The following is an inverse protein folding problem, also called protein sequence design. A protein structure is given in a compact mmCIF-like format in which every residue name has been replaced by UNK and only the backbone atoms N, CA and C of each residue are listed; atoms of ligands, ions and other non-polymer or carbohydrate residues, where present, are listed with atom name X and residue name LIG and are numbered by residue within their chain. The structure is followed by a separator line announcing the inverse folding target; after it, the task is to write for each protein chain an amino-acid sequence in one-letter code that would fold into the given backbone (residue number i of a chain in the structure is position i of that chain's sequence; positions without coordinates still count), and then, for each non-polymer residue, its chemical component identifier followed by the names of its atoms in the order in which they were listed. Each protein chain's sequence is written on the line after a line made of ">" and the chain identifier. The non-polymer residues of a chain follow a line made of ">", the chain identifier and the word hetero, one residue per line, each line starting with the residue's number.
data_IF_077920412249
#
_entry.id   IF_077920412249
#
_cell.length_a   1.000
_cell.length_b   1.000
_cell.length_c   1.000
_cell.angle_alpha   90.00
_cell.angle_beta   90.00
_cell.angle_gamma   90.00
#
_symmetry.space_group_name_H-M   'P 1'
#
loop_
_entity.id
_entity.type
_entity.pdbx_description
1 polymer ?
#
# COMPACT_ATOMS: atom_id res chain seq x y z
N UNK A 1 23.40 -16.00 -56.58
CA UNK A 1 22.00 -16.80 -56.71
C UNK A 1 22.16 -18.01 -55.54
N UNK A 2 20.79 -17.50 -54.33
CA UNK A 2 20.56 -18.16 -53.10
C UNK A 2 19.73 -19.48 -53.51
N UNK A 3 20.01 -20.44 -52.84
CA UNK A 3 19.56 -21.87 -53.42
C UNK A 3 18.20 -22.02 -52.59
N UNK A 4 17.49 -22.47 -53.19
CA UNK A 4 16.31 -22.84 -52.31
C UNK A 4 16.41 -24.14 -51.61
N UNK A 5 16.39 -24.28 -50.55
CA UNK A 5 16.19 -24.83 -49.63
C UNK A 5 15.16 -25.58 -49.37
N UNK A 6 14.48 -26.62 -49.59
CA UNK A 6 13.16 -27.07 -49.46
C UNK A 6 13.69 -28.58 -48.44
N UNK A 7 13.57 -27.62 -47.24
CA UNK A 7 13.55 -28.14 -45.99
C UNK A 7 12.22 -28.07 -45.17
N UNK A 8 11.41 -28.90 -45.62
CA UNK A 8 9.89 -28.70 -44.39
C UNK A 8 10.61 -29.05 -42.94
N UNK A 9 11.49 -28.66 -42.42
CA UNK A 9 11.88 -28.59 -41.13
C UNK A 9 10.56 -28.06 -39.85
N UNK A 10 10.30 -29.20 -39.46
CA UNK A 10 8.81 -29.13 -38.35
C UNK A 10 9.09 -27.88 -37.57
N UNK A 11 8.70 -26.74 -38.00
CA UNK A 11 8.76 -25.89 -37.08
C UNK A 11 7.98 -25.90 -36.01
N UNK A 12 8.58 -25.57 -34.99
CA UNK A 12 8.33 -26.41 -33.38
C UNK A 12 8.41 -25.06 -32.13
N UNK A 13 7.28 -24.67 -31.30
CA UNK A 13 7.47 -24.08 -30.34
C UNK A 13 8.46 -24.50 -29.53
N UNK A 14 9.73 -23.32 -29.16
CA UNK A 14 10.67 -24.03 -28.42
C UNK A 14 10.28 -23.96 -26.79
N UNK A 15 8.82 -23.96 -26.35
CA UNK A 15 8.73 -23.99 -25.05
C UNK A 15 8.05 -25.30 -24.62
N UNK A 16 6.67 -25.30 -25.84
CA UNK A 16 6.16 -26.43 -25.37
C UNK A 16 5.91 -27.30 -26.87
N UNK A 17 6.93 -27.36 -27.27
CA UNK A 17 7.22 -28.77 -28.42
C UNK A 17 5.98 -28.88 -29.81
N UNK A 18 5.01 -28.20 -29.64
CA UNK A 18 3.74 -28.35 -30.54
C UNK A 18 4.62 -27.68 -32.30
N UNK A 19 4.57 -28.17 -32.86
CA UNK A 19 4.60 -27.91 -33.97
C UNK A 19 3.76 -26.44 -34.77
N UNK A 20 4.44 -25.86 -35.80
CA UNK A 20 3.02 -25.37 -36.30
C UNK A 20 1.58 -25.36 -36.84
N UNK A 21 1.59 -26.80 -37.04
CA UNK A 21 0.12 -27.35 -37.42
C UNK A 21 -0.74 -27.35 -36.18
N UNK A 22 0.01 -27.91 -34.88
CA UNK A 22 -1.36 -28.03 -33.83
C UNK A 22 -1.07 -26.61 -32.71
N UNK A 23 -0.52 -25.63 -33.40
CA UNK A 23 -1.34 -23.82 -32.70
C UNK A 23 -1.75 -23.04 -34.14
N UNK A 24 -2.62 -22.54 -33.55
CA UNK A 24 -3.08 -20.90 -34.49
C UNK A 24 -2.58 -20.41 -34.50
N UNK A 25 -1.04 -19.75 -33.96
CA UNK A 25 0.01 -19.15 -34.43
C UNK A 25 1.40 -19.56 -33.63
N UNK A 26 2.08 -19.51 -34.44
CA UNK A 26 3.31 -19.35 -34.00
C UNK A 26 4.23 -18.18 -34.76
N UNK A 27 4.64 -17.35 -34.01
CA UNK A 27 5.98 -16.23 -33.80
C UNK A 27 6.94 -16.64 -33.59
N UNK A 28 7.59 -16.45 -34.73
CA UNK A 28 9.37 -16.56 -35.23
C UNK A 28 9.99 -14.94 -34.76
N UNK A 29 10.90 -15.63 -33.89
CA UNK A 29 12.12 -14.48 -33.48
C UNK A 29 13.34 -15.18 -34.20
N UNK A 30 14.79 -14.04 -33.84
CA UNK A 30 15.95 -14.21 -34.66
C UNK A 30 16.32 -15.78 -34.76
N UNK A 31 15.89 -16.68 -33.41
CA UNK A 31 16.69 -17.71 -32.66
C UNK A 31 15.62 -18.69 -32.18
N UNK A 32 14.09 -18.28 -32.03
CA UNK A 32 13.63 -19.06 -31.43
C UNK A 32 11.91 -18.57 -31.98
N UNK A 33 11.17 -19.83 -31.19
CA UNK A 33 9.69 -19.84 -31.74
C UNK A 33 8.54 -19.98 -30.85
N UNK A 34 7.89 -19.36 -30.63
CA UNK A 34 6.57 -19.74 -29.55
C UNK A 34 5.71 -19.33 -30.12
N UNK A 35 4.18 -20.55 -29.31
CA UNK A 35 2.77 -20.37 -30.02
C UNK A 35 2.16 -18.94 -29.22
N UNK A 36 0.85 -19.07 -29.68
CA UNK A 36 -0.34 -17.94 -29.23
C UNK A 36 -0.92 -19.15 -27.35
N UNK A 37 -0.75 -20.35 -27.43
CA UNK A 37 -0.68 -20.60 -25.90
C UNK A 37 0.09 -20.49 -25.06
N UNK A 38 1.46 -20.56 -25.39
CA UNK A 38 2.45 -20.28 -24.74
C UNK A 38 2.61 -18.83 -24.27
N UNK A 39 2.21 -17.78 -24.96
CA UNK A 39 1.80 -16.45 -24.77
C UNK A 39 1.00 -16.43 -23.75
N UNK A 40 -0.42 -17.01 -24.21
CA UNK A 40 -1.15 -16.92 -23.19
C UNK A 40 -0.81 -17.38 -21.59
N UNK A 41 -0.38 -18.04 -21.64
CA UNK A 41 0.67 -18.69 -20.14
C UNK A 41 0.96 -17.69 -19.62
N UNK A 42 2.09 -17.45 -20.65
CA UNK A 42 3.33 -16.14 -20.02
C UNK A 42 2.44 -15.41 -19.52
N UNK A 43 1.50 -14.73 -20.34
CA UNK A 43 0.35 -13.53 -19.46
C UNK A 43 -0.39 -13.53 -18.49
N UNK A 44 -0.90 -15.12 -18.16
CA UNK A 44 -1.40 -15.56 -16.89
C UNK A 44 -0.10 -15.62 -15.76
N UNK A 45 1.31 -16.32 -16.30
CA UNK A 45 1.95 -16.11 -14.62
C UNK A 45 2.00 -14.55 -14.66
N UNK A 46 2.47 -14.12 -15.42
CA UNK A 46 2.98 -12.45 -15.44
C UNK A 46 1.43 -11.81 -14.82
N UNK A 47 0.61 -11.71 -15.08
CA UNK A 47 -0.76 -11.36 -14.83
C UNK A 47 -0.90 -12.17 -12.81
N UNK A 48 -0.47 -12.99 -12.85
CA UNK A 48 -0.49 -13.70 -11.15
C UNK A 48 -0.08 -12.88 -10.10
N UNK A 49 1.50 -12.68 -11.23
CA UNK A 49 2.55 -12.27 -10.51
C UNK A 49 2.51 -10.50 -10.09
N UNK A 50 1.81 -10.21 -11.34
CA UNK A 50 1.61 -8.66 -11.42
C UNK A 50 0.30 -8.44 -9.96
N UNK A 51 -0.11 -9.24 -9.99
CA UNK A 51 -1.32 -9.10 -9.14
C UNK A 51 -1.18 -10.04 -7.80
N UNK A 52 0.22 -10.44 -7.51
CA UNK A 52 0.40 -10.92 -6.22
C UNK A 52 1.46 -9.65 -5.75
N UNK A 53 1.84 -8.87 -6.99
CA UNK A 53 2.87 -7.63 -6.09
C UNK A 53 1.82 -7.01 -5.63
N UNK A 54 0.70 -6.67 -6.54
CA UNK A 54 0.06 -6.08 -6.12
C UNK A 54 -0.83 -6.12 -5.12
N UNK A 55 -1.02 -7.24 -4.34
CA UNK A 55 -1.91 -7.73 -3.23
C UNK A 55 -0.87 -7.60 -2.15
N UNK A 56 0.81 -7.28 -2.33
CA UNK A 56 2.01 -6.96 -1.58
C UNK A 56 2.17 -5.60 -1.22
N UNK A 57 1.90 -4.59 -2.23
CA UNK A 57 1.81 -2.73 -2.34
C UNK A 57 0.23 -2.55 -2.33
N UNK A 58 -0.55 -3.29 -2.64
CA UNK A 58 -2.26 -2.60 -2.28
C UNK A 58 -2.20 -3.83 -0.81
N UNK A 59 -2.08 -2.81 0.14
CA UNK A 59 -2.49 -2.68 1.53
C UNK A 59 -3.63 -3.14 1.66
N UNK A 60 -4.39 -4.04 2.84
CA UNK A 60 -5.72 -4.90 2.87
C UNK A 60 -6.64 -3.27 3.06
N UNK A 61 -7.88 -3.89 2.47
CA UNK A 61 -8.72 -3.07 1.82
C UNK A 61 -8.71 -2.04 3.24
N UNK A 62 -9.14 0.19 2.85
CA UNK A 62 -8.81 0.61 3.66
C UNK A 62 -10.03 0.52 4.43
N UNK A 63 -10.45 0.60 5.54
CA UNK A 63 -11.60 -0.02 6.34
C UNK A 63 -12.53 1.19 6.22
N UNK A 64 -13.46 0.97 5.89
CA UNK A 64 -14.63 2.36 5.68
C UNK A 64 -14.91 3.10 7.22
N UNK A 65 -15.04 4.14 7.11
CA UNK A 65 -15.30 4.82 8.16
C UNK A 65 -16.23 4.90 9.72
N UNK A 66 -17.24 3.99 9.20
CA UNK A 66 -18.23 3.44 9.95
C UNK A 66 -17.83 1.77 10.26
N UNK A 67 -16.87 1.24 9.95
CA UNK A 67 -15.94 -0.07 10.31
C UNK A 67 -14.63 0.40 11.29
N UNK A 68 -14.37 1.52 11.35
CA UNK A 68 -13.01 2.26 12.01
C UNK A 68 -14.17 2.99 13.22
N UNK A 69 -14.85 3.36 13.48
CA UNK A 69 -15.91 3.64 13.86
C UNK A 69 -16.30 2.74 15.17
N UNK A 70 -17.26 1.91 14.27
CA UNK A 70 -17.72 0.78 15.22
C UNK A 70 -16.78 -0.01 16.20
N UNK A 71 -14.85 -0.26 15.61
CA UNK A 71 -14.53 -0.73 16.38
C UNK A 71 -13.86 0.03 18.35
N UNK A 72 -13.71 1.47 17.50
CA UNK A 72 -13.14 2.32 18.29
C UNK A 72 -14.52 2.66 19.67
N UNK A 73 -16.14 2.33 19.07
CA UNK A 73 -17.27 1.81 19.90
C UNK A 73 -16.90 0.47 20.90
N UNK A 74 -16.12 -0.15 20.43
CA UNK A 74 -16.11 -1.35 21.28
C UNK A 74 -15.03 -0.89 22.95
N UNK A 75 -14.16 -0.22 22.50
CA UNK A 75 -12.98 0.64 23.62
C UNK A 75 -13.37 2.03 24.00
N UNK A 76 -13.98 2.83 23.29
CA UNK A 76 -14.40 4.38 23.66
C UNK A 76 -15.85 4.48 24.11
N UNK A 77 -16.91 4.13 25.04
CA UNK A 77 -17.51 4.78 25.14
C UNK A 77 -18.31 6.13 25.22
N UNK A 78 -19.01 6.22 24.22
CA UNK A 78 -20.05 8.00 24.18
C UNK A 78 -18.34 8.64 23.22
N UNK A 79 -18.64 9.96 23.40
CA UNK A 79 -17.48 10.28 22.48
C UNK A 79 -18.15 10.53 20.67
N UNK A 80 -19.23 10.29 20.53
CA UNK A 80 -19.48 9.61 19.18
C UNK A 80 -19.12 10.65 17.90
N UNK A 81 -19.03 12.04 18.48
CA UNK A 81 -18.49 13.00 17.75
C UNK A 81 -17.60 13.26 17.13
N UNK A 82 -16.30 12.72 18.25
CA UNK A 82 -14.98 12.77 18.22
C UNK A 82 -14.59 11.39 17.16
N UNK A 83 -15.29 10.22 17.63
CA UNK A 83 -15.26 9.07 17.19
C UNK A 83 -15.43 9.05 15.36
N UNK A 84 -17.03 9.67 15.29
CA UNK A 84 -16.53 9.81 13.58
C UNK A 84 -15.80 11.17 12.75
N UNK A 85 -15.36 11.85 14.00
CA UNK A 85 -14.54 12.92 12.86
C UNK A 85 -12.86 12.06 12.53
N UNK A 86 -12.67 11.10 13.76
CA UNK A 86 -11.02 10.54 13.96
C UNK A 86 -11.07 9.63 12.25
N UNK A 87 -12.97 8.85 12.90
CA UNK A 87 -12.69 7.90 11.36
C UNK A 87 -12.41 8.42 10.07
N UNK A 88 -13.15 9.51 9.88
CA UNK A 88 -13.07 10.22 8.43
C UNK A 88 -11.37 10.74 7.92
N UNK A 89 -11.10 11.31 9.22
CA UNK A 89 -10.10 12.03 9.35
C UNK A 89 -8.95 10.70 9.09
N UNK A 90 -8.67 9.74 9.28
CA UNK A 90 -7.40 8.56 9.46
C UNK A 90 -7.95 7.91 7.78
N UNK A 91 -9.32 7.50 6.99
CA UNK A 91 -9.91 7.15 6.07
C UNK A 91 -9.23 7.97 4.41
N UNK A 92 -9.00 9.35 5.33
CA UNK A 92 -8.49 10.89 3.96
C UNK A 92 -7.47 10.36 4.34
N UNK A 93 -6.81 10.44 5.41
CA UNK A 93 -5.14 10.27 5.07
C UNK A 93 -4.81 9.26 4.92
N UNK A 94 -5.19 8.02 4.73
CA UNK A 94 -4.62 6.60 4.41
C UNK A 94 -5.10 6.61 2.27
N UNK A 95 -6.37 7.59 2.28
CA UNK A 95 -6.78 7.30 0.80
C UNK A 95 -5.75 8.57 0.18
N UNK A 96 -5.21 9.74 1.08
CA UNK A 96 -4.37 10.44 0.28
C UNK A 96 -2.98 10.50 0.52
N UNK A 97 -2.37 8.93 1.12
CA UNK A 97 -0.80 8.28 0.99
C UNK A 97 -1.47 7.65 -0.27
N UNK A 98 -1.90 6.42 -0.30
CA UNK A 98 -2.15 5.85 -1.40
C UNK A 98 -2.60 6.39 -3.10
N UNK A 99 -2.85 7.71 -3.34
CA UNK A 99 -3.13 8.66 -4.10
C UNK A 99 -2.24 8.98 -4.59
N UNK A 100 -1.21 9.40 -3.88
CA UNK A 100 0.45 9.90 -4.19
C UNK A 100 0.83 9.38 -5.41
N UNK A 101 0.92 8.16 -5.93
CA UNK A 101 0.95 7.08 -6.78
C UNK A 101 0.44 7.20 -8.04
N UNK A 102 -1.11 8.35 -7.89
CA UNK A 102 -1.64 8.34 -9.42
C UNK A 102 -0.92 9.98 -9.47
N UNK A 103 -0.97 10.04 -11.06
CA UNK A 103 -0.47 11.11 -11.47
C UNK A 103 -1.49 12.71 -11.51
N UNK A 104 -2.00 12.94 -10.48
CA UNK A 104 -2.99 14.19 -10.70
C UNK A 104 -2.54 15.03 -10.35
N UNK A 105 -2.30 16.24 -10.78
CA UNK A 105 -2.29 17.73 -10.60
C UNK A 105 -2.86 18.52 -9.34
N UNK A 106 -3.58 17.73 -8.42
CA UNK A 106 -4.07 18.42 -7.44
C UNK A 106 -4.00 17.87 -6.26
N UNK A 107 -3.23 18.93 -5.37
CA UNK A 107 -2.43 18.81 -3.88
C UNK A 107 -3.82 18.69 -2.89
N UNK A 108 -3.83 17.59 -2.26
CA UNK A 108 -4.81 17.04 -1.13
C UNK A 108 -3.61 17.47 0.20
N UNK A 109 -4.29 18.24 0.87
CA UNK A 109 -4.14 18.94 2.41
C UNK A 109 -4.26 17.47 3.10
N UNK A 110 -3.31 17.96 3.73
CA UNK A 110 -3.54 16.66 5.53
C UNK A 110 -4.32 17.64 6.54
N UNK A 111 -5.13 16.84 7.12
CA UNK A 111 -5.85 17.05 7.89
C UNK A 111 -5.44 16.98 9.35
N UNK A 112 -5.14 18.03 9.93
CA UNK A 112 -4.36 17.68 11.39
C UNK A 112 -5.85 17.80 12.29
N UNK A 113 -5.90 17.24 13.48
CA UNK A 113 -6.77 17.24 14.79
C UNK A 113 -6.63 17.46 16.07
N UNK A 114 -7.53 18.75 16.47
CA UNK A 114 -7.06 18.82 17.86
C UNK A 114 -8.33 18.12 18.19
N UNK A 115 -7.90 17.55 19.83
CA UNK A 115 -9.08 16.97 20.68
C UNK A 115 -9.39 17.85 21.97
N UNK A 116 -10.66 18.32 22.07
CA UNK A 116 -10.71 19.03 23.31
C UNK A 116 -11.74 18.27 24.17
N UNK A 117 -11.45 18.53 25.28
CA UNK A 117 -12.53 17.65 26.14
C UNK A 117 -11.82 17.44 28.00
N UNK A 118 -12.26 17.56 28.98
CA UNK A 118 -11.75 17.24 30.08
C UNK A 118 -11.23 16.15 30.72
N UNK A 119 -10.38 16.31 31.64
CA UNK A 119 -9.14 14.67 31.59
C UNK A 119 -9.99 14.17 32.37
N UNK A 120 -9.26 12.82 31.72
CA UNK A 120 -10.39 11.57 32.05
C UNK A 120 -11.50 11.04 30.53
N UNK A 121 -11.49 11.90 29.89
CA UNK A 121 -12.59 11.54 28.88
C UNK A 121 -12.64 10.78 27.87
N UNK A 122 -10.92 10.38 27.72
CA UNK A 122 -10.44 9.31 27.00
C UNK A 122 -9.37 9.38 25.84
N UNK A 123 -9.53 10.82 25.78
CA UNK A 123 -8.47 11.50 24.54
C UNK A 123 -7.69 10.30 24.05
N UNK A 124 -6.62 9.93 25.38
CA UNK A 124 -5.29 9.07 25.07
C UNK A 124 -5.60 7.95 24.60
N UNK A 125 -6.65 7.67 25.00
CA UNK A 125 -7.25 5.86 24.74
C UNK A 125 -7.92 6.03 23.08
N UNK A 126 -8.42 7.08 22.84
CA UNK A 126 -8.71 6.71 21.47
C UNK A 126 -7.96 6.62 20.28
N UNK A 127 -6.56 7.92 20.36
CA UNK A 127 -5.15 7.69 19.53
C UNK A 127 -5.20 6.15 19.77
N UNK A 128 -4.59 5.67 20.97
CA UNK A 128 -3.78 5.19 20.89
C UNK A 128 -4.64 3.24 20.35
N UNK A 129 -6.25 3.30 20.45
CA UNK A 129 -7.01 2.50 20.05
C UNK A 129 -6.46 2.68 18.36
N UNK A 130 -7.41 3.85 17.68
CA UNK A 130 -7.00 4.46 16.62
C UNK A 130 -5.39 3.52 15.88
N UNK A 131 -4.32 3.88 16.87
CA UNK A 131 -3.26 3.43 16.18
C UNK A 131 -3.03 1.32 16.00
N UNK A 132 -3.40 1.06 16.89
CA UNK A 132 -3.24 -0.27 17.04
C UNK A 132 -4.59 -0.99 15.80
N UNK A 133 -5.59 -0.33 15.60
CA UNK A 133 -6.87 -1.08 15.27
C UNK A 133 -6.21 -0.81 13.28
N UNK A 134 -5.12 0.53 12.93
CA UNK A 134 -4.78 0.67 11.98
C UNK A 134 -3.20 0.16 11.72
N UNK A 135 -2.90 -0.76 12.77
CA UNK A 135 -1.31 -1.43 12.83
C UNK A 135 -0.77 -0.66 12.30
N UNK A 136 -0.37 0.60 12.34
CA UNK A 136 0.55 1.37 12.47
C UNK A 136 1.53 2.26 13.37
N UNK A 137 2.56 2.48 13.42
CA UNK A 137 3.23 3.33 13.97
C UNK A 137 3.01 4.63 14.58
N UNK A 138 2.94 4.37 15.92
CA UNK A 138 2.49 5.39 17.06
C UNK A 138 3.78 6.24 17.58
N UNK A 139 3.70 7.67 17.98
CA UNK A 139 4.32 8.28 18.92
C UNK A 139 3.51 8.74 20.02
N UNK A 140 3.87 9.01 21.38
CA UNK A 140 2.43 9.78 21.95
C UNK A 140 4.08 10.98 22.39
N UNK A 141 3.51 11.98 22.49
CA UNK A 141 4.80 12.79 23.04
C UNK A 141 3.99 14.29 24.45
N UNK A 142 4.69 14.33 25.02
CA UNK A 142 4.12 15.61 26.11
C UNK A 142 4.58 16.91 25.32
N UNK A 143 3.87 18.24 25.01
CA UNK A 143 4.44 19.78 24.55
C UNK A 143 4.48 20.00 25.80
N UNK A 144 4.72 19.62 27.00
CA UNK A 144 5.30 20.60 28.37
C UNK A 144 6.89 20.48 28.93
N UNK A 145 7.06 18.49 27.97
CA UNK A 145 8.52 19.06 27.83
C UNK A 145 9.61 19.53 26.91
N UNK A 146 8.75 19.88 25.87
CA UNK A 146 9.29 20.47 24.90
C UNK A 146 9.80 21.56 24.71
N UNK A 147 11.30 21.89 24.74
CA UNK A 147 11.97 23.23 25.01
C UNK A 147 12.32 23.51 23.28
N UNK A 148 12.58 25.12 23.52
CA UNK A 148 13.49 25.14 22.36
C UNK A 148 14.51 25.28 22.27
N UNK A 149 15.37 24.74 20.51
CA UNK A 149 17.12 24.31 20.54
C UNK A 149 18.26 25.20 21.23
N UNK A 150 18.49 24.33 22.16
CA UNK A 150 19.61 24.93 22.90
C UNK A 150 19.10 24.85 24.62
N UNK A 151 18.09 24.66 24.69
CA UNK A 151 18.13 24.67 25.81
C UNK A 151 17.91 22.87 26.84
N UNK A 152 17.58 22.87 27.98
CA UNK A 152 17.71 21.43 28.49
C UNK A 152 16.29 21.14 28.74
N UNK A 153 15.83 20.10 27.69
CA UNK A 153 14.69 19.88 27.56
C UNK A 153 14.75 19.06 26.64
N UNK A 154 13.50 18.45 26.06
CA UNK A 154 13.31 17.31 25.02
C UNK A 154 13.11 18.34 23.54
N UNK A 155 13.98 17.63 22.48
CA UNK A 155 13.53 18.43 21.09
C UNK A 155 12.38 17.41 20.44
N UNK A 156 11.60 18.38 19.56
CA UNK A 156 10.39 17.91 18.18
C UNK A 156 11.02 16.58 17.64
N UNK A 157 12.38 16.59 17.75
CA UNK A 157 13.17 15.52 16.71
C UNK A 157 13.01 14.28 17.35
N UNK A 158 13.20 14.15 18.67
CA UNK A 158 12.99 12.88 19.04
C UNK A 158 11.64 12.58 18.98
N UNK A 159 10.53 13.02 18.79
CA UNK A 159 9.17 12.26 18.83
C UNK A 159 9.40 11.68 17.42
N UNK A 160 10.18 12.57 16.02
CA UNK A 160 9.94 11.40 14.89
C UNK A 160 11.11 10.65 15.19
N UNK A 161 12.00 9.96 15.97
CA UNK A 161 12.89 8.86 16.25
C UNK A 161 12.16 8.22 16.89
N UNK A 162 11.35 8.76 18.02
CA UNK A 162 10.71 7.76 18.10
C UNK A 162 9.70 7.04 17.36
N UNK A 163 8.91 7.93 16.33
CA UNK A 163 7.82 7.24 15.40
C UNK A 163 8.71 6.36 14.56
N UNK A 164 10.09 6.38 14.01
CA UNK A 164 10.93 5.84 13.76
C UNK A 164 11.18 4.23 13.89
N UNK A 165 11.74 4.28 15.39
CA UNK A 165 12.06 3.18 16.34
C UNK A 165 10.55 2.19 15.86
N UNK A 166 9.43 2.87 16.64
CA UNK A 166 8.59 2.21 15.92
C UNK A 166 7.97 1.65 15.17
N UNK A 167 8.78 2.37 13.86
CA UNK A 167 8.07 2.05 12.77
C UNK A 167 9.71 0.86 11.81
N UNK A 168 10.37 0.30 12.84
CA UNK A 168 11.07 -0.76 12.60
C UNK A 168 12.48 -0.02 11.79
N UNK A 169 12.57 1.37 11.95
CA UNK A 169 13.36 1.87 10.56
C UNK A 169 12.95 2.08 9.46
N UNK A 170 11.65 1.53 9.70
CA UNK A 170 10.44 1.53 7.58
C UNK A 170 10.54 2.94 7.46
N UNK A 171 11.36 3.34 6.29
CA UNK A 171 11.03 4.87 5.83
C UNK A 171 9.71 4.72 4.45
N UNK A 172 10.11 3.26 3.66
CA UNK A 172 9.22 3.20 2.35
C UNK A 172 7.96 3.13 3.01
N UNK A 173 7.46 2.59 3.67
CA UNK A 173 5.51 2.07 4.42
C UNK A 173 5.12 3.27 4.33
#
# INVERSE_FOLDING_TARGET
>A
MPRHDDGHGNLQCSFCGKSQKEVKKLIAGPTVYICDECIGLCNDIIAEEVDREDSLQSGAPLPKPAEIKAVLDEYVIGQDRAKKILSVAVHNHYKRIDSKLGNDDVELQKSNILLLGPTGSGKTLLAQTLARILNVPFAIADATTLTQAGYVGEDVENIIVQLLQNADHDVER
#
